data_IF_588764070747
#
_entry.id   IF_588764070747
#
_cell.length_a   1.000
_cell.length_b   1.000
_cell.length_c   1.000
_cell.angle_alpha   90.00
_cell.angle_beta   90.00
_cell.angle_gamma   90.00
#
_symmetry.space_group_name_H-M   'P 1'
#
loop_
_entity.id
_entity.type
_entity.pdbx_description
1 polymer ?
#
# COMPACT_ATOMS: atom_id res chain seq x y z
N UNK A 1 -11.30 18.20 -25.67
CA UNK A 1 -10.21 17.40 -26.93
C UNK A 1 -10.05 15.77 -26.06
N UNK A 2 -10.78 14.70 -26.54
CA UNK A 2 -10.78 13.52 -26.32
C UNK A 2 -9.20 12.96 -26.22
N UNK A 3 -8.24 12.75 -25.70
CA UNK A 3 -7.24 12.28 -26.32
C UNK A 3 -7.66 10.75 -26.22
N UNK A 4 -6.96 10.36 -27.30
CA UNK A 4 -7.11 9.07 -27.81
C UNK A 4 -6.43 8.18 -27.05
N UNK A 5 -7.55 7.33 -26.20
CA UNK A 5 -6.76 6.13 -25.37
C UNK A 5 -6.05 5.44 -26.26
N UNK A 6 -4.78 5.18 -26.27
CA UNK A 6 -3.71 4.24 -26.69
C UNK A 6 -4.05 3.05 -26.24
N UNK A 7 -5.17 1.93 -27.01
CA UNK A 7 -5.79 0.86 -26.52
C UNK A 7 -4.64 -0.47 -25.79
N UNK A 8 -3.25 0.23 -26.26
CA UNK A 8 -2.17 -1.19 -26.54
C UNK A 8 -1.38 -1.52 -25.16
N UNK A 9 -1.91 -0.54 -24.19
CA UNK A 9 -1.58 -0.88 -22.25
C UNK A 9 -2.13 -2.01 -21.88
N UNK A 10 -1.74 -3.64 -22.24
CA UNK A 10 -2.40 -4.62 -21.55
C UNK A 10 -1.18 -5.12 -20.45
N UNK A 11 -1.79 -5.54 -19.05
CA UNK A 11 -1.50 -6.45 -18.31
C UNK A 11 -0.72 -7.34 -18.87
N UNK A 12 0.69 -7.58 -18.82
CA UNK A 12 1.11 -8.88 -18.77
C UNK A 12 0.99 -10.16 -18.61
N UNK A 13 1.36 -11.19 -19.19
CA UNK A 13 0.68 -12.77 -19.21
C UNK A 13 0.96 -13.19 -17.64
N UNK A 14 -0.10 -13.69 -17.18
CA UNK A 14 0.09 -14.56 -15.60
C UNK A 14 1.25 -15.35 -15.62
N UNK A 15 2.74 -14.95 -14.71
CA UNK A 15 3.81 -15.97 -14.57
C UNK A 15 3.35 -16.41 -13.24
N UNK A 16 4.26 -17.57 -13.06
CA UNK A 16 4.56 -18.25 -11.86
C UNK A 16 5.90 -17.97 -11.66
N UNK A 17 5.90 -17.75 -10.40
CA UNK A 17 7.60 -17.65 -9.07
C UNK A 17 8.37 -18.76 -9.98
N UNK A 18 9.27 -18.23 -9.78
CA UNK A 18 10.38 -19.06 -10.27
C UNK A 18 11.71 -19.57 -8.78
N UNK A 19 10.88 -18.89 -7.71
CA UNK A 19 11.57 -19.09 -6.75
C UNK A 19 10.26 -18.70 -5.43
N UNK A 20 10.21 -19.16 -4.33
CA UNK A 20 8.97 -18.99 -3.14
C UNK A 20 9.79 -19.57 -2.47
N UNK A 21 9.22 -19.02 -1.20
CA UNK A 21 9.37 -19.64 0.36
C UNK A 21 9.18 -18.67 1.32
N UNK A 22 9.60 -19.21 2.27
CA UNK A 22 9.44 -18.28 4.01
C UNK A 22 10.94 -17.93 4.45
N UNK A 23 11.05 -16.80 5.25
CA UNK A 23 11.65 -16.65 6.49
C UNK A 23 11.28 -16.59 7.33
N UNK A 24 11.95 -16.43 8.38
CA UNK A 24 11.47 -16.47 10.18
C UNK A 24 12.05 -15.00 10.55
N UNK A 25 11.15 -14.30 10.98
CA UNK A 25 11.40 -13.51 12.19
C UNK A 25 10.54 -13.03 13.71
N UNK A 26 11.37 -12.53 14.37
CA UNK A 26 10.61 -13.05 15.89
C UNK A 26 9.44 -14.20 15.43
N UNK A 27 8.46 -14.38 16.27
CA UNK A 27 7.15 -14.79 16.25
C UNK A 27 6.38 -14.95 14.55
N UNK A 28 6.94 -14.61 13.42
CA UNK A 28 6.39 -14.19 12.46
C UNK A 28 7.19 -15.12 10.99
N UNK A 29 6.37 -15.84 10.38
CA UNK A 29 6.70 -16.84 9.19
C UNK A 29 6.32 -15.86 8.01
N UNK A 30 7.48 -15.01 7.46
CA UNK A 30 6.66 -14.49 5.96
C UNK A 30 7.60 -15.28 5.11
N UNK A 31 6.37 -14.74 4.01
CA UNK A 31 6.18 -15.24 3.05
C UNK A 31 6.54 -14.41 2.14
N UNK A 32 7.64 -14.84 1.05
CA UNK A 32 8.00 -14.20 -0.15
C UNK A 32 8.07 -14.91 -1.69
N UNK A 33 7.78 -14.27 -2.42
CA UNK A 33 7.71 -14.75 -3.84
C UNK A 33 8.79 -14.09 -4.80
N UNK A 34 9.65 -14.84 -5.83
CA UNK A 34 10.41 -13.98 -7.13
C UNK A 34 9.78 -14.29 -8.66
N UNK A 35 9.62 -13.26 -9.03
CA UNK A 35 8.66 -13.35 -10.49
C UNK A 35 9.66 -12.86 -11.36
N UNK A 36 9.78 -13.13 -13.25
CA UNK A 36 10.28 -12.85 -14.12
C UNK A 36 11.29 -13.10 -14.48
N UNK A 37 12.37 -12.31 -14.85
CA UNK A 37 13.97 -12.51 -14.78
C UNK A 37 14.78 -12.92 -13.71
N UNK A 38 15.35 -13.69 -13.81
CA UNK A 38 16.44 -14.00 -12.60
C UNK A 38 17.64 -12.85 -12.13
N UNK A 39 17.54 -12.29 -13.52
CA UNK A 39 19.09 -11.12 -14.03
C UNK A 39 18.44 -9.95 -14.31
N UNK A 40 17.31 -10.05 -14.50
CA UNK A 40 16.34 -8.62 -14.82
C UNK A 40 16.64 -7.56 -13.56
N UNK A 41 16.49 -6.51 -14.09
CA UNK A 41 16.53 -4.68 -13.05
C UNK A 41 15.74 -5.67 -11.58
N UNK A 42 16.05 -5.67 -10.51
CA UNK A 42 15.55 -5.71 -9.00
C UNK A 42 14.58 -5.02 -8.53
N UNK A 43 13.36 -5.20 -8.71
CA UNK A 43 12.24 -4.08 -7.93
C UNK A 43 11.51 -5.22 -6.61
N UNK A 44 11.51 -4.52 -5.32
CA UNK A 44 10.58 -4.96 -4.26
C UNK A 44 9.14 -4.00 -4.01
N UNK A 45 8.07 -5.54 -4.59
CA UNK A 45 6.94 -4.89 -4.70
C UNK A 45 6.21 -4.68 -3.02
N UNK A 46 5.73 -3.63 -2.36
CA UNK A 46 5.09 -3.24 -1.07
C UNK A 46 3.66 -3.06 -1.15
N UNK A 47 2.73 -4.35 -1.15
CA UNK A 47 1.41 -4.11 -0.83
C UNK A 47 0.99 -2.97 0.15
N UNK A 48 -0.45 -2.72 -0.36
CA UNK A 48 -1.20 -1.50 0.58
C UNK A 48 -1.50 -2.11 2.05
N UNK A 49 -3.02 -1.28 2.47
CA UNK A 49 -3.55 -1.69 3.35
C UNK A 49 -2.86 -0.73 4.46
N UNK A 50 -1.96 -1.00 5.48
CA UNK A 50 -1.38 -2.76 5.66
C UNK A 50 -2.22 -3.53 5.63
N UNK A 51 -2.00 -4.77 4.93
CA UNK A 51 -2.60 -5.94 5.24
C UNK A 51 -3.32 -6.57 4.54
N UNK A 52 -3.22 -6.07 3.18
CA UNK A 52 -3.64 -6.41 1.56
C UNK A 52 -3.23 -7.96 1.46
N UNK A 53 -1.72 -8.06 1.68
CA UNK A 53 -1.03 -8.90 1.17
C UNK A 53 -0.39 -8.44 -0.27
N UNK A 54 -0.21 -9.49 -1.02
CA UNK A 54 0.51 -9.99 -2.52
C UNK A 54 -0.50 -10.93 -3.08
N UNK A 55 -0.79 -10.42 -4.61
CA UNK A 55 -2.29 -11.35 -5.44
C UNK A 55 -1.14 -11.49 -6.93
N UNK A 56 -1.81 -12.15 -7.44
CA UNK A 56 -1.27 -13.11 -8.55
C UNK A 56 -1.39 -11.81 -10.22
N UNK A 57 -2.71 -11.20 -9.45
CA UNK A 57 -2.92 -9.77 -10.62
C UNK A 57 -1.72 -8.93 -10.10
N UNK A 58 -0.75 -8.65 -9.48
CA UNK A 58 -0.02 -7.73 -8.92
C UNK A 58 1.41 -8.16 -10.06
N UNK A 59 1.51 -9.73 -10.22
CA UNK A 59 2.83 -10.20 -11.11
C UNK A 59 3.09 -9.74 -12.34
N UNK A 60 1.47 -9.17 -12.70
CA UNK A 60 1.38 -8.63 -14.22
C UNK A 60 1.27 -7.59 -14.82
N UNK A 61 1.91 -6.64 -13.52
CA UNK A 61 2.25 -5.04 -13.67
C UNK A 61 3.24 -4.75 -14.12
N UNK A 62 4.41 -5.85 -14.11
CA UNK A 62 5.74 -5.94 -14.66
C UNK A 62 6.18 -6.76 -15.76
N UNK A 63 7.05 -6.14 -16.57
CA UNK A 63 7.18 -7.09 -17.85
C UNK A 63 8.56 -8.10 -17.25
N UNK A 64 8.11 -9.59 -17.64
CA UNK A 64 8.77 -10.65 -17.35
C UNK A 64 9.88 -10.84 -17.70
N UNK A 65 10.76 -9.86 -18.96
CA UNK A 65 11.65 -10.56 -19.44
C UNK A 65 12.44 -9.41 -18.93
N UNK A 66 12.27 -8.12 -18.17
CA UNK A 66 13.16 -7.01 -18.04
C UNK A 66 13.56 -7.10 -16.26
N UNK A 67 12.51 -7.63 -15.79
CA UNK A 67 12.56 -7.22 -14.39
C UNK A 67 12.83 -8.53 -13.08
N UNK A 68 13.15 -8.59 -12.46
CA UNK A 68 13.39 -9.67 -11.09
C UNK A 68 12.66 -9.19 -10.13
N UNK A 69 11.32 -9.30 -9.80
CA UNK A 69 10.63 -8.76 -8.73
C UNK A 69 10.25 -9.38 -7.24
N UNK A 70 10.35 -9.22 -6.64
CA UNK A 70 10.84 -9.80 -5.25
C UNK A 70 9.00 -9.22 -4.51
N UNK A 71 7.97 -10.41 -4.05
CA UNK A 71 6.77 -9.75 -3.20
C UNK A 71 6.89 -10.27 -2.70
N UNK A 72 6.29 -9.91 -1.17
CA UNK A 72 6.30 -10.72 -0.10
C UNK A 72 5.17 -9.74 0.57
N UNK A 73 4.75 -10.83 1.54
CA UNK A 73 3.26 -10.58 2.06
C UNK A 73 3.58 -10.42 3.44
N UNK A 74 3.49 -9.16 3.97
CA UNK A 74 3.83 -8.43 4.74
C UNK A 74 3.53 -9.05 6.42
N UNK A 75 4.12 -8.70 7.62
CA UNK A 75 3.38 -9.57 9.03
C UNK A 75 2.12 -9.13 9.28
N UNK A 76 1.72 -10.28 9.44
CA UNK A 76 -0.04 -10.59 9.38
C UNK A 76 -1.01 -10.90 7.75
N UNK A 77 -0.28 -10.72 6.88
CA UNK A 77 -0.81 -10.42 5.58
C UNK A 77 -0.65 -11.52 5.12
N UNK A 78 -1.85 -12.02 4.06
CA UNK A 78 -1.56 -12.92 3.20
C UNK A 78 -1.27 -14.17 3.32
N UNK A 79 -0.29 -14.85 3.09
CA UNK A 79 0.61 -16.04 3.09
C UNK A 79 1.23 -15.93 4.48
N UNK A 80 1.67 -14.77 5.21
CA UNK A 80 2.49 -14.83 6.06
C UNK A 80 1.66 -15.45 7.33
N UNK A 81 2.35 -15.75 8.20
CA UNK A 81 1.85 -16.51 9.49
C UNK A 81 2.75 -16.15 10.79
N UNK A 82 1.86 -15.64 11.75
CA UNK A 82 0.52 -15.92 12.23
C UNK A 82 -0.55 -14.54 11.28
N UNK A 83 -1.42 -15.37 11.18
CA UNK A 83 -2.73 -14.54 10.10
C UNK A 83 -3.45 -12.94 11.32
N UNK A 84 -3.40 -12.06 9.99
CA UNK A 84 -3.91 -11.01 11.16
C UNK A 84 -3.00 -10.39 12.49
N UNK A 85 -1.74 -11.04 12.72
CA UNK A 85 -1.55 -10.18 13.92
C UNK A 85 -0.72 -9.08 14.06
N UNK A 86 -0.85 -8.64 14.81
CA UNK A 86 -0.50 -7.41 15.56
C UNK A 86 0.60 -7.67 16.25
N UNK A 87 0.70 -8.43 16.57
CA UNK A 87 2.25 -8.79 17.74
C UNK A 87 3.66 -8.47 16.82
N UNK A 88 4.32 -7.69 17.59
CA UNK A 88 5.90 -7.33 17.09
C UNK A 88 5.38 -7.20 15.34
N UNK A 89 4.33 -5.82 14.97
CA UNK A 89 4.15 -5.66 13.49
C UNK A 89 4.12 -4.15 14.04
N UNK A 90 4.84 -3.58 13.40
CA UNK A 90 5.32 -1.82 13.71
C UNK A 90 6.08 -1.76 12.53
N UNK A 91 6.40 -0.44 11.58
CA UNK A 91 7.05 0.36 10.50
C UNK A 91 8.41 -0.36 10.72
N UNK A 92 9.25 -0.09 11.84
CA UNK A 92 10.51 -0.93 12.16
C UNK A 92 10.41 -2.20 11.86
N UNK A 93 9.67 -3.23 12.63
CA UNK A 93 9.42 -4.35 12.13
C UNK A 93 9.82 -4.61 10.37
N UNK A 94 8.83 -4.25 9.71
CA UNK A 94 9.00 -3.96 8.41
C UNK A 94 10.05 -3.90 7.80
N UNK A 95 10.77 -2.79 8.53
CA UNK A 95 11.85 -2.70 7.74
C UNK A 95 13.12 -3.07 7.75
N UNK A 96 13.05 -3.77 9.01
CA UNK A 96 13.80 -4.98 9.33
C UNK A 96 13.29 -6.33 8.47
N UNK A 97 12.30 -6.41 8.19
CA UNK A 97 12.31 -7.68 7.33
C UNK A 97 12.74 -7.34 6.16
N UNK A 98 12.20 -6.54 5.19
CA UNK A 98 12.99 -5.90 4.08
C UNK A 98 14.59 -5.84 3.83
N UNK A 99 15.15 -5.64 5.07
CA UNK A 99 16.55 -5.72 5.23
C UNK A 99 17.05 -7.18 5.49
N UNK A 100 16.50 -7.81 6.22
CA UNK A 100 16.59 -9.18 6.31
C UNK A 100 16.52 -9.90 4.91
N UNK A 101 15.49 -9.78 4.16
CA UNK A 101 14.99 -10.78 2.50
C UNK A 101 15.96 -9.89 1.61
N UNK A 102 16.67 -9.10 1.67
CA UNK A 102 17.59 -7.99 0.52
C UNK A 102 18.56 -9.11 1.29
N UNK A 103 19.28 -9.03 2.44
CA UNK A 103 20.41 -10.00 2.34
C UNK A 103 20.34 -11.30 2.14
N UNK A 104 19.10 -11.85 2.59
CA UNK A 104 19.16 -13.64 1.83
C UNK A 104 18.96 -13.92 0.91
N UNK A 105 18.24 -12.59 -0.21
CA UNK A 105 18.95 -13.02 -1.55
C UNK A 105 19.33 -12.16 -2.59
N UNK A 106 20.65 -11.75 -1.63
CA UNK A 106 21.99 -11.04 -2.00
C UNK A 106 22.07 -10.19 -2.86
N UNK A 107 20.79 -9.33 -2.72
CA UNK A 107 20.29 -7.91 -3.46
C UNK A 107 21.22 -6.46 -2.83
N UNK A 108 22.11 -6.22 -3.80
CA UNK A 108 22.78 -4.78 -3.04
C UNK A 108 21.84 -3.58 -3.41
N UNK A 109 20.74 -3.58 -4.55
CA UNK A 109 20.45 -2.44 -4.58
C UNK A 109 19.01 -3.29 -5.53
N UNK A 110 17.36 -2.11 -4.74
CA UNK A 110 16.13 -2.58 -6.02
C UNK A 110 15.75 -1.07 -5.98
N UNK A 111 14.78 -1.56 -7.11
CA UNK A 111 13.70 -0.09 -6.97
C UNK A 111 12.77 -0.82 -6.00
N UNK A 112 12.03 0.17 -5.64
CA UNK A 112 10.83 0.09 -4.68
C UNK A 112 9.73 0.96 -5.39
N UNK A 113 8.79 -0.42 -5.51
CA UNK A 113 7.57 -0.14 -5.86
C UNK A 113 6.32 -0.17 -4.91
N UNK A 114 5.74 1.02 -4.62
CA UNK A 114 4.86 0.83 -3.30
C UNK A 114 3.18 1.32 -3.66
N UNK A 115 2.48 1.10 -2.99
CA UNK A 115 1.06 1.69 -3.09
C UNK A 115 0.61 2.20 -2.06
N UNK A 116 -0.43 3.16 -1.68
CA UNK A 116 -0.95 3.28 -0.69
C UNK A 116 0.12 3.34 1.01
N UNK A 117 -0.53 2.09 1.77
CA UNK A 117 0.12 2.22 2.86
C UNK A 117 1.69 1.22 2.56
N UNK A 118 2.12 0.77 1.11
CA UNK A 118 3.23 0.69 0.63
C UNK A 118 4.04 1.46 -0.11
N UNK A 119 3.51 2.60 -0.03
CA UNK A 119 4.34 3.91 -0.53
C UNK A 119 5.05 4.55 0.81
N UNK A 120 4.33 4.46 1.89
CA UNK A 120 4.85 5.44 3.48
C UNK A 120 5.72 4.06 3.72
N UNK A 121 5.72 2.93 3.44
CA UNK A 121 7.05 1.83 4.12
C UNK A 121 7.76 1.73 2.74
N UNK A 122 7.64 2.41 1.56
CA UNK A 122 9.36 2.78 0.64
C UNK A 122 9.46 3.31 0.93
N UNK A 123 9.08 4.73 1.44
CA UNK A 123 9.74 6.11 1.84
C UNK A 123 10.61 6.17 3.06
N UNK A 124 9.60 4.76 4.39
CA UNK A 124 10.78 5.39 5.61
C UNK A 124 11.54 4.31 5.51
N UNK A 125 11.71 2.69 4.43
CA UNK A 125 12.44 2.27 4.61
C UNK A 125 14.23 2.95 3.69
N UNK A 126 13.68 3.87 2.47
CA UNK A 126 14.34 4.74 1.81
C UNK A 126 15.01 5.81 2.65
N UNK A 127 14.49 5.86 3.57
CA UNK A 127 14.95 6.91 4.55
C UNK A 127 16.01 6.56 5.29
N UNK A 128 15.57 5.48 5.82
CA UNK A 128 16.76 4.62 6.98
C UNK A 128 17.84 3.63 6.36
N UNK A 129 17.81 3.41 5.04
CA UNK A 129 18.47 2.54 4.07
C UNK A 129 18.79 3.14 2.91
N UNK A 130 19.00 4.13 2.44
CA UNK A 130 18.71 5.37 1.25
C UNK A 130 19.88 4.43 -0.27
N UNK A 131 21.29 3.90 0.71
CA UNK A 131 22.28 3.31 -0.08
C UNK A 131 21.65 1.99 -0.79
N UNK A 132 20.59 0.97 -0.37
CA UNK A 132 20.24 0.14 -1.08
C UNK A 132 18.78 0.42 -2.02
N UNK A 133 18.63 1.50 -2.74
CA UNK A 133 17.57 1.81 -3.40
C UNK A 133 18.26 2.98 -4.64
N UNK A 134 17.53 2.45 -4.97
CA UNK A 134 18.28 2.84 -6.51
C UNK A 134 17.44 4.13 -7.63
N UNK A 135 15.50 3.97 -7.11
CA UNK A 135 14.45 4.45 -7.23
C UNK A 135 13.45 4.10 -6.76
N UNK A 136 12.20 4.80 -6.85
CA UNK A 136 11.26 4.63 -5.96
C UNK A 136 9.51 4.73 -7.07
N UNK A 137 8.63 4.12 -6.88
CA UNK A 137 7.72 4.10 -8.13
C UNK A 137 6.66 4.19 -7.32
N UNK A 138 5.84 5.18 -6.63
CA UNK A 138 4.67 5.32 -5.65
C UNK A 138 3.75 5.45 -6.56
N UNK A 139 2.91 5.09 -5.63
CA UNK A 139 1.28 5.31 -6.17
C UNK A 139 0.07 5.51 -4.97
N UNK A 140 -0.70 6.22 -5.55
CA UNK A 140 -1.64 6.67 -4.05
C UNK A 140 -0.96 6.82 -2.79
N UNK A 141 0.16 8.18 -2.80
CA UNK A 141 0.74 8.33 -1.90
C UNK A 141 -0.08 8.57 -0.96
N UNK A 142 0.21 7.80 0.36
CA UNK A 142 0.20 7.89 1.96
C UNK A 142 1.39 8.23 2.72
N UNK A 143 1.62 9.81 3.38
CA UNK A 143 2.06 9.99 4.08
C UNK A 143 2.40 9.56 5.89
N UNK A 144 1.50 9.05 6.18
CA UNK A 144 1.29 8.24 7.39
C UNK A 144 1.09 8.92 8.92
N UNK A 145 0.26 10.26 8.33
CA UNK A 145 0.02 11.65 9.32
C UNK A 145 -1.13 11.37 9.79
N UNK A 146 -1.29 11.97 11.00
CA UNK A 146 -2.88 12.04 11.40
C UNK A 146 -3.97 12.63 10.99
N UNK A 147 -3.55 13.77 10.41
CA UNK A 147 -4.38 14.62 9.27
C UNK A 147 -5.07 13.44 8.43
N UNK A 148 -4.56 12.55 7.57
CA UNK A 148 -4.63 11.60 6.74
C UNK A 148 -5.28 10.51 7.20
N UNK A 149 -5.17 10.22 8.67
CA UNK A 149 -5.91 8.77 9.47
C UNK A 149 -7.61 9.60 9.63
N UNK A 150 -7.51 11.10 9.99
CA UNK A 150 -8.87 11.66 10.39
C UNK A 150 -9.61 12.29 9.39
N UNK A 151 -8.83 12.19 8.02
CA UNK A 151 -9.56 12.62 6.92
C UNK A 151 -10.02 10.85 6.44
N UNK A 152 -9.29 9.87 6.35
CA UNK A 152 -9.90 8.65 6.11
C UNK A 152 -11.37 8.29 6.62
N UNK A 153 -11.12 8.96 8.56
CA UNK A 153 -11.86 8.21 9.06
C UNK A 153 -13.06 9.23 9.43
N UNK A 154 -13.32 10.37 8.85
CA UNK A 154 -14.31 11.68 9.41
C UNK A 154 -14.21 12.25 8.07
N UNK A 155 -13.95 12.69 7.36
CA UNK A 155 -13.98 13.46 5.89
C UNK A 155 -13.93 13.10 4.88
N UNK A 156 -13.52 11.99 4.54
CA UNK A 156 -13.62 11.02 3.35
C UNK A 156 -15.33 10.76 2.79
N UNK A 157 -16.04 10.62 4.29
CA UNK A 157 -17.75 10.73 3.79
C UNK A 157 -18.61 11.71 3.04
N UNK A 158 -17.60 12.52 3.22
CA UNK A 158 -18.23 13.61 1.90
C UNK A 158 -18.34 13.31 0.62
N UNK A 159 -17.57 12.32 0.20
CA UNK A 159 -17.74 11.72 -1.19
C UNK A 159 -18.37 10.42 -1.01
N UNK A 160 -18.79 9.76 -0.18
CA UNK A 160 -18.79 8.53 -0.04
C UNK A 160 -20.01 7.78 1.21
N UNK A 161 -21.01 9.23 1.19
CA UNK A 161 -21.66 9.10 2.39
C UNK A 161 -22.62 7.93 2.57
N UNK A 162 -23.01 7.29 1.65
CA UNK A 162 -23.90 5.92 1.86
C UNK A 162 -22.48 4.69 2.19
N UNK A 163 -21.47 4.89 2.05
CA UNK A 163 -20.70 4.11 2.32
C UNK A 163 -20.18 3.97 4.03
N UNK A 164 -19.90 5.87 4.09
CA UNK A 164 -19.87 6.08 5.52
C UNK A 164 -21.01 5.10 6.61
N UNK A 165 -22.06 5.93 5.91
CA UNK A 165 -23.32 5.29 7.22
C UNK A 165 -23.31 3.95 7.11
N UNK A 166 -23.00 3.38 6.37
CA UNK A 166 -23.09 1.29 6.61
C UNK A 166 -21.61 1.65 7.31
N UNK A 167 -20.68 1.58 7.12
CA UNK A 167 -19.42 1.86 8.51
C UNK A 167 -19.76 1.93 9.38
N UNK A 168 -20.26 3.02 9.86
CA UNK A 168 -20.98 3.85 11.02
C UNK A 168 -21.89 3.08 12.21
N UNK A 169 -22.47 2.59 11.24
CA UNK A 169 -23.93 1.79 11.78
C UNK A 169 -23.58 0.34 12.24
N UNK A 170 -22.36 -0.21 12.30
CA UNK A 170 -21.51 -0.80 13.16
C UNK A 170 -21.10 -0.75 14.23
N UNK A 171 -20.65 0.69 14.70
CA UNK A 171 -20.65 0.90 16.04
C UNK A 171 -21.98 1.68 16.58
N UNK A 172 -22.09 1.40 17.97
CA UNK A 172 -22.98 1.52 18.94
C UNK A 172 -22.50 3.61 18.63
N UNK A 173 -23.60 4.10 19.25
CA UNK A 173 -24.19 5.16 18.93
C UNK A 173 -22.74 6.38 20.45
N UNK A 174 -23.28 5.32 21.16
CA UNK A 174 -22.49 6.23 22.17
C UNK A 174 -20.73 5.79 22.22
N UNK A 175 -20.39 4.72 21.15
CA UNK A 175 -19.00 4.96 20.71
C UNK A 175 -18.68 5.42 19.50
N UNK A 176 -19.38 6.04 19.08
CA UNK A 176 -19.02 6.87 17.85
C UNK A 176 -18.45 8.37 17.89
N UNK A 177 -18.04 8.73 18.67
CA UNK A 177 -17.60 10.01 19.24
C UNK A 177 -15.97 9.52 19.14
N UNK A 178 -15.38 7.97 18.89
CA UNK A 178 -14.25 7.64 18.59
C UNK A 178 -14.23 6.57 17.74
N UNK A 179 -13.99 6.34 16.76
CA UNK A 179 -14.73 5.17 15.94
C UNK A 179 -13.66 4.26 15.67
N UNK A 180 -11.92 5.09 15.48
CA UNK A 180 -11.22 3.98 15.57
C UNK A 180 -10.63 3.52 16.82
N UNK A 181 -11.34 3.69 18.10
CA UNK A 181 -10.78 3.03 19.09
C UNK A 181 -11.86 1.66 19.28
N UNK A 182 -13.14 2.22 18.94
CA UNK A 182 -14.11 1.30 18.41
C UNK A 182 -14.41 0.09 17.58
N UNK A 183 -13.67 0.21 16.50
CA UNK A 183 -13.41 -0.87 15.85
C UNK A 183 -12.41 -0.98 15.93
N UNK A 184 -11.24 -1.20 16.35
CA UNK A 184 -9.84 -1.70 16.83
C UNK A 184 -10.29 -2.42 18.00
N UNK A 185 -11.08 -2.44 19.42
CA UNK A 185 -11.70 -2.88 20.07
C UNK A 185 -12.20 -4.42 19.71
N UNK A 186 -13.25 -3.87 18.59
CA UNK A 186 -13.37 -5.07 18.10
C UNK A 186 -12.88 -6.44 17.04
N UNK A 187 -12.21 -5.56 16.50
CA UNK A 187 -11.34 -6.39 15.60
C UNK A 187 -10.07 -7.24 16.28
N UNK A 188 -9.86 -6.47 17.31
CA UNK A 188 -8.62 -7.38 18.94
C UNK A 188 -9.24 -8.31 20.02
N UNK A 189 -10.67 -8.55 19.57
CA UNK A 189 -11.05 -9.10 20.62
C UNK A 189 -10.65 -10.52 20.21
N UNK A 190 -11.06 -11.63 21.48
CA UNK A 190 -11.17 -13.01 21.19
C UNK A 190 -12.02 -13.54 20.81
N UNK A 191 -13.62 -12.88 20.49
CA UNK A 191 -14.43 -13.70 19.47
C UNK A 191 -14.43 -13.48 18.06
N UNK A 192 -13.96 -14.01 17.57
CA UNK A 192 -13.68 -14.27 16.32
C UNK A 192 -15.20 -13.78 15.16
N UNK A 193 -16.06 -14.60 15.70
CA UNK A 193 -17.49 -13.54 15.31
C UNK A 193 -17.59 -12.27 15.17
N UNK A 194 -17.18 -10.89 16.02
CA UNK A 194 -16.84 -10.11 16.19
C UNK A 194 -15.58 -9.41 15.17
N UNK A 195 -14.79 -9.86 15.46
CA UNK A 195 -14.10 -9.74 14.77
C UNK A 195 -14.16 -9.98 13.19
N UNK A 196 -14.36 -10.94 12.82
CA UNK A 196 -14.98 -11.04 11.15
C UNK A 196 -15.86 -9.94 10.75
N UNK A 197 -16.96 -9.24 11.89
CA UNK A 197 -18.25 -8.64 11.46
C UNK A 197 -17.57 -7.54 11.19
N UNK A 198 -16.42 -7.21 12.37
CA UNK A 198 -16.19 -5.57 12.28
C UNK A 198 -14.92 -5.45 10.83
N UNK A 199 -14.29 -6.19 10.84
CA UNK A 199 -13.47 -6.66 9.61
C UNK A 199 -14.31 -6.30 8.40
N UNK A 200 -15.50 -7.06 8.22
CA UNK A 200 -16.88 -6.95 7.25
C UNK A 200 -16.64 -5.00 6.89
N UNK A 201 -16.83 -4.85 7.77
CA UNK A 201 -18.20 -3.43 7.57
C UNK A 201 -16.55 -2.32 7.38
N UNK A 202 -15.63 -2.87 7.90
CA UNK A 202 -14.36 -1.58 7.98
C UNK A 202 -13.62 -1.57 6.54
N UNK A 203 -13.28 -3.17 5.97
CA UNK A 203 -12.63 -3.53 4.64
C UNK A 203 -13.58 -2.73 3.67
N UNK A 204 -15.09 -3.09 3.15
CA UNK A 204 -16.41 -2.57 2.72
C UNK A 204 -16.23 -1.10 2.69
N UNK A 205 -15.95 -0.11 3.39
CA UNK A 205 -16.19 1.11 3.24
C UNK A 205 -14.23 1.53 2.71
N UNK A 206 -13.45 1.16 3.23
CA UNK A 206 -12.51 1.39 1.82
C UNK A 206 -12.89 1.11 0.70
N UNK A 207 -12.91 -0.49 0.34
CA UNK A 207 -13.46 -1.22 -1.35
C UNK A 207 -14.52 0.10 -1.74
N UNK A 208 -15.15 0.25 -1.26
CA UNK A 208 -16.80 1.61 -1.75
C UNK A 208 -15.79 2.63 -2.07
N UNK A 209 -14.68 3.23 -1.69
CA UNK A 209 -14.07 4.47 -1.96
C UNK A 209 -12.83 4.04 -2.80
N UNK A 210 -12.16 2.59 -3.34
CA UNK A 210 -11.12 2.78 -3.81
C UNK A 210 -10.84 3.10 -5.48
N UNK A 211 -12.25 3.19 -5.92
CA UNK A 211 -12.42 3.28 -7.61
C UNK A 211 -13.09 4.72 -7.69
N UNK A 212 -12.77 4.90 -9.19
CA UNK A 212 -13.62 6.36 -9.58
C UNK A 212 -15.59 6.25 -9.76
N UNK A 213 -15.36 4.59 -10.26
CA UNK A 213 -16.75 4.20 -10.44
C UNK A 213 -16.97 3.10 -9.36
N UNK A 214 -17.98 4.20 -8.18
CA UNK A 214 -18.08 3.07 -7.17
C UNK A 214 -18.43 1.38 -7.84
N UNK A 215 -18.09 0.55 -7.27
CA UNK A 215 -18.55 -1.09 -7.63
C UNK A 215 -18.20 -1.53 -5.89
N UNK A 216 -19.85 -1.81 -5.95
CA UNK A 216 -20.41 -2.50 -4.63
C UNK A 216 -19.29 -4.09 -4.52
N UNK A 217 -18.05 -4.03 -4.04
CA UNK A 217 -17.15 -5.20 -3.97
C UNK A 217 -17.07 -5.86 -2.49
N UNK A 218 -17.25 -7.16 -2.62
CA UNK A 218 -17.06 -7.54 -0.96
C UNK A 218 -15.96 -7.59 -0.50
N UNK A 219 -16.17 -7.81 1.15
CA UNK A 219 -14.97 -7.18 1.55
C UNK A 219 -13.24 -8.36 1.36
N UNK A 220 -13.30 -9.09 0.47
CA UNK A 220 -12.68 -10.39 0.12
C UNK A 220 -12.06 -11.63 1.23
N UNK A 221 -10.78 -11.89 0.94
CA UNK A 221 -9.92 -12.68 1.61
C UNK A 221 -9.44 -11.82 2.90
N UNK A 222 -9.10 -10.70 2.55
CA UNK A 222 -7.83 -10.47 3.17
C UNK A 222 -8.84 -9.25 4.22
N UNK A 223 -10.08 -8.83 4.22
CA UNK A 223 -10.89 -8.27 4.97
C UNK A 223 -10.17 -8.04 6.56
N UNK A 224 -9.99 -9.24 6.85
CA UNK A 224 -9.75 -9.69 8.37
C UNK A 224 -8.18 -8.76 8.88
N UNK A 225 -7.33 -9.63 7.75
CA UNK A 225 -5.82 -8.56 7.83
C UNK A 225 -5.80 -7.23 7.71
N UNK A 226 -6.43 -7.08 6.74
CA UNK A 226 -6.84 -5.43 6.16
C UNK A 226 -7.29 -4.40 7.65
N UNK A 227 -8.57 -4.95 7.78
CA UNK A 227 -8.83 -3.79 9.00
C UNK A 227 -8.37 -3.92 10.06
N UNK A 228 -8.17 -5.23 10.83
CA UNK A 228 -6.72 -5.05 11.69
C UNK A 228 -5.60 -4.33 11.55
N UNK A 229 -5.18 -4.40 10.92
CA UNK A 229 -3.41 -4.42 10.65
C UNK A 229 -3.75 -2.72 10.53
N UNK A 230 -5.06 -2.09 10.13
CA UNK A 230 -4.81 -0.77 9.61
C UNK A 230 -5.14 0.00 10.64
N UNK A 231 -6.33 -0.58 11.77
CA UNK A 231 -6.39 0.21 12.64
C UNK A 231 -5.28 0.06 13.81
N UNK A 232 -4.57 -1.16 13.73
CA UNK A 232 -3.69 -1.09 15.05
C UNK A 232 -2.50 0.07 14.41
N UNK A 233 -2.33 -0.03 12.40
CA UNK A 233 -1.50 1.58 12.63
C UNK A 233 -1.79 2.72 12.72
N UNK A 234 -3.02 3.05 12.32
CA UNK A 234 -3.79 4.11 12.23
C UNK A 234 -3.60 4.57 14.38
N UNK A 235 -3.95 3.66 14.84
CA UNK A 235 -3.92 3.53 16.20
C UNK A 235 -2.94 4.03 17.15
N UNK A 236 -1.68 3.78 16.18
CA UNK A 236 -0.25 4.01 16.95
C UNK A 236 0.46 5.02 15.57
N UNK A 237 -0.34 5.43 15.19
CA UNK A 237 0.39 6.93 14.36
C UNK A 237 1.14 6.36 13.45
N UNK A 238 0.91 5.27 12.54
CA UNK A 238 1.65 4.36 11.33
C UNK A 238 2.75 4.03 12.39
N UNK A 239 3.52 4.15 13.90
CA UNK A 239 4.64 3.53 14.27
C UNK A 239 5.87 4.64 13.52
N UNK A 240 5.37 5.83 13.38
CA UNK A 240 6.04 7.03 12.70
C UNK A 240 6.00 8.52 13.12
N UNK A 241 7.10 9.24 13.86
CA UNK A 241 7.18 10.52 14.34
C UNK A 241 5.94 11.36 13.28
N UNK A 242 5.37 12.08 14.14
CA UNK A 242 4.95 13.45 13.41
C UNK A 242 5.41 13.89 12.43
N UNK A 243 5.09 13.42 10.97
CA UNK A 243 5.35 13.90 9.80
C UNK A 243 6.82 14.03 9.28
N UNK A 244 6.83 12.56 9.74
CA UNK A 244 8.25 12.17 9.82
C UNK A 244 8.99 11.69 8.38
N UNK A 245 8.11 11.49 7.22
CA UNK A 245 8.23 11.45 5.64
C UNK A 245 8.90 12.67 5.50
N UNK A 246 7.97 13.88 5.27
CA UNK A 246 7.73 15.41 5.08
C UNK A 246 8.94 15.73 6.00
N UNK A 247 9.57 15.37 6.49
CA UNK A 247 10.89 16.08 6.91
C UNK A 247 12.27 15.46 6.86
N UNK A 248 12.02 14.21 6.40
CA UNK A 248 13.14 13.25 6.64
C UNK A 248 13.38 12.84 4.87
N UNK A 249 12.08 13.26 3.44
CA UNK A 249 12.64 13.43 2.25
C UNK A 249 14.07 14.33 1.85
N UNK A 250 14.36 15.09 2.20
CA UNK A 250 15.43 15.92 1.95
C UNK A 250 17.27 14.99 1.79
N UNK A 251 17.08 13.70 2.98
CA UNK A 251 18.23 12.93 2.66
C UNK A 251 18.08 12.08 1.85
N UNK A 252 16.68 12.11 1.01
CA UNK A 252 16.66 11.08 0.00
C UNK A 252 16.04 11.88 -1.39
N UNK A 253 16.29 12.71 -1.37
CA UNK A 253 15.46 13.68 -2.80
C UNK A 253 16.52 13.83 -4.07
N UNK A 254 17.83 13.11 -3.69
CA UNK A 254 18.49 12.51 -4.71
C UNK A 254 18.56 11.83 -5.63
N UNK A 255 17.71 10.63 -5.15
CA UNK A 255 16.95 9.44 -5.90
C UNK A 255 16.01 9.88 -6.63
N UNK A 256 15.98 8.81 -7.71
CA UNK A 256 14.93 9.46 -9.16
C UNK A 256 13.41 8.88 -8.27
N UNK A 257 12.16 9.15 -8.50
CA UNK A 257 11.03 9.40 -7.58
C UNK A 257 9.85 9.51 -8.69
N UNK A 258 9.18 8.33 -9.13
CA UNK A 258 8.12 8.71 -10.03
C UNK A 258 6.51 8.02 -9.27
N UNK A 259 5.40 9.40 -9.37
CA UNK A 259 4.76 9.15 -8.85
C UNK A 259 3.14 9.31 -9.43
N UNK A 260 2.85 7.98 -9.68
CA UNK A 260 1.05 8.15 -10.43
C UNK A 260 0.17 8.03 -8.88
N UNK A 261 -0.61 9.39 -9.54
CA UNK A 261 -1.64 9.78 -8.26
C UNK A 261 -3.42 9.92 -9.17
N UNK A 262 -4.00 9.36 -8.68
CA UNK A 262 -5.50 9.84 -9.06
C UNK A 262 -5.76 11.05 -8.75
N UNK A 263 -6.60 11.62 -9.78
CA UNK A 263 -6.94 12.81 -9.48
C UNK A 263 -8.50 12.91 -8.29
N UNK A 264 -8.95 11.75 -8.81
CA UNK A 264 -10.31 11.19 -7.57
C UNK A 264 -10.05 10.40 -6.79
N UNK A 265 -8.78 10.26 -6.41
CA UNK A 265 -8.34 9.61 -4.81
C UNK A 265 -8.74 9.87 -3.50
N UNK A 266 -10.09 9.55 -3.26
CA UNK A 266 -10.56 10.16 -1.99
C UNK A 266 -9.84 9.38 -0.46
N UNK A 267 -9.35 8.25 -1.24
CA UNK A 267 -8.54 7.50 0.12
C UNK A 267 -6.91 8.24 0.57
N UNK A 268 -6.40 8.29 -0.28
CA UNK A 268 -4.85 9.12 -0.24
C UNK A 268 -5.30 10.27 -1.66
N UNK A 269 -5.51 11.35 -0.86
CA UNK A 269 -5.78 13.02 -1.57
C UNK A 269 -4.89 13.28 -2.65
N UNK A 270 -5.09 13.64 -3.75
CA UNK A 270 -4.02 13.99 -4.59
C UNK A 270 -3.04 15.19 -4.07
N UNK A 271 -3.56 16.23 -3.14
CA UNK A 271 -3.01 17.11 -2.59
C UNK A 271 -1.65 16.39 -1.80
N UNK A 272 -1.27 14.89 -1.47
CA UNK A 272 -0.31 14.66 -0.72
C UNK A 272 1.03 13.94 -1.63
N UNK A 273 0.15 13.68 -2.30
CA UNK A 273 1.21 13.29 -3.49
C UNK A 273 2.08 14.46 -4.33
N UNK A 274 1.03 15.39 -4.01
CA UNK A 274 1.61 17.10 -4.74
C UNK A 274 2.98 17.46 -3.56
N UNK A 275 2.27 17.50 -2.55
CA UNK A 275 3.44 17.89 -1.55
C UNK A 275 4.19 17.46 -1.44
N UNK A 276 4.70 15.89 -1.72
CA UNK A 276 5.55 15.09 -1.56
C UNK A 276 6.40 15.10 -2.91
N UNK A 277 5.83 15.31 -4.15
CA UNK A 277 6.66 16.14 -5.11
C UNK A 277 7.16 17.20 -5.48
N UNK A 278 6.62 17.88 -4.58
CA UNK A 278 7.08 19.48 -4.39
C UNK A 278 8.08 19.97 -3.59
N UNK A 279 8.39 18.91 -2.26
CA UNK A 279 9.53 19.16 -1.24
C UNK A 279 10.66 17.99 -2.23
N UNK A 280 10.39 16.67 -2.43
CA UNK A 280 11.13 16.18 -3.38
C UNK A 280 12.22 16.79 -4.60
N UNK A 281 11.27 17.73 -4.99
CA UNK A 281 12.02 18.41 -6.10
C UNK A 281 12.74 18.03 -7.54
N UNK A 282 13.31 18.20 -8.20
CA UNK A 282 13.93 18.10 -9.76
C UNK A 282 13.79 15.99 -10.10
N UNK A 283 14.26 15.61 -9.14
CA UNK A 283 14.19 13.97 -8.95
C UNK A 283 13.14 13.54 -9.18
N UNK A 284 11.64 14.21 -8.85
CA UNK A 284 10.48 13.59 -8.81
C UNK A 284 9.93 13.74 -9.93
N UNK A 285 9.12 12.77 -10.86
CA UNK A 285 8.23 13.14 -11.34
C UNK A 285 6.65 12.78 -11.29
N UNK A 286 5.64 13.54 -11.47
CA UNK A 286 4.64 13.31 -10.71
C UNK A 286 3.29 13.46 -12.20
N UNK A 287 2.52 12.30 -12.38
CA UNK A 287 1.20 11.86 -13.32
C UNK A 287 0.15 12.20 -12.52
N UNK A 288 -0.87 12.83 -12.70
CA UNK A 288 -1.95 13.10 -12.15
C UNK A 288 -2.85 12.60 -12.88
N UNK A 289 -3.39 11.55 -12.48
CA UNK A 289 -4.62 10.78 -13.37
C UNK A 289 -6.27 11.04 -13.11
N UNK A 290 -6.51 11.99 -14.17
CA UNK A 290 -7.85 12.69 -14.57
C UNK A 290 -8.93 11.70 -14.02
N UNK A 291 -8.73 10.55 -14.75
CA UNK A 291 -9.83 9.54 -15.02
C UNK A 291 -9.58 8.74 -14.01
N UNK A 292 -8.73 8.46 -12.90
CA UNK A 292 -8.82 7.25 -11.79
C UNK A 292 -8.99 7.96 -10.20
N UNK A 293 -9.70 7.21 -9.71
CA UNK A 293 -9.38 7.04 -7.92
C UNK A 293 -8.19 6.52 -7.38
N UNK A 294 -8.36 5.59 -6.37
CA UNK A 294 -7.07 4.86 -5.81
C UNK A 294 -6.70 3.86 -6.12
N UNK A 295 -7.63 2.63 -7.22
CA UNK A 295 -7.09 1.47 -7.46
C UNK A 295 -5.78 1.90 -8.61
N UNK A 296 -4.91 0.93 -8.34
CA UNK A 296 -3.35 0.54 -9.44
C UNK A 296 -3.84 0.10 -10.89
N UNK A 297 -4.87 -0.77 -11.11
CA UNK A 297 -5.48 -0.99 -11.74
C UNK A 297 -6.79 -0.37 -12.82
N UNK A 298 -7.11 0.73 -12.41
CA UNK A 298 -7.96 1.65 -13.08
C UNK A 298 -6.84 1.82 -14.11
N UNK A 299 -7.54 2.12 -15.30
CA UNK A 299 -6.62 2.41 -16.62
C UNK A 299 -5.57 3.13 -16.83
N UNK A 300 -5.92 4.70 -16.43
CA UNK A 300 -5.44 5.94 -16.76
C UNK A 300 -4.06 5.82 -15.68
N UNK A 301 -4.04 4.88 -14.35
CA UNK A 301 -3.17 4.64 -13.53
C UNK A 301 -2.00 3.48 -13.54
N UNK A 302 -2.87 2.53 -14.20
CA UNK A 302 -2.10 1.24 -14.84
C UNK A 302 -1.18 2.12 -15.90
N UNK A 303 -1.56 2.91 -16.52
CA UNK A 303 -0.70 3.27 -18.04
C UNK A 303 0.37 4.11 -17.63
N UNK A 304 0.31 4.97 -16.36
CA UNK A 304 1.37 5.82 -16.09
C UNK A 304 2.10 5.08 -15.56
N UNK A 305 1.81 4.21 -14.20
CA UNK A 305 2.89 3.34 -13.67
C UNK A 305 3.85 2.58 -14.89
N UNK A 306 3.17 1.60 -15.74
CA UNK A 306 3.84 0.94 -16.49
C UNK A 306 4.72 1.79 -17.57
N UNK A 307 4.42 3.05 -17.89
CA UNK A 307 5.20 4.03 -18.59
C UNK A 307 6.40 4.70 -17.44
N UNK A 308 6.12 4.88 -16.21
CA UNK A 308 7.33 4.75 -15.31
C UNK A 308 8.19 3.59 -15.52
N UNK A 309 7.82 1.90 -14.96
CA UNK A 309 8.60 0.98 -14.90
C UNK A 309 9.43 1.08 -16.63
N UNK A 310 9.32 1.55 -17.35
CA UNK A 310 9.76 1.79 -19.24
C UNK A 310 10.85 2.52 -18.86
N UNK A 311 10.67 3.66 -17.51
CA UNK A 311 11.95 4.73 -17.54
C UNK A 311 13.09 3.86 -16.36
N UNK A 312 12.94 3.30 -15.55
CA UNK A 312 13.96 2.39 -14.74
C UNK A 312 14.64 1.59 -15.06
#
# INVERSE_FOLDING_TARGET
MRQDYDSSIHLFPVIEPFDSGYFEQDIHKIYYEQVGNPEGKVILFLHGGPGAGCSSAHRRLFDPEKFRVIFFDQRGSGRSKPYASIEKNTTQHLISDINYLREKLKIEKWILFGGSWGSTLALAYTIENPVFVSALILRGVFLGTNAEINWYLYEMRRFFPEAYDRFISYIPVEEQHDILSAYHKRLTCDDQKIRNEAAKFFASYENSCATLHAETRDAGQSALSMAVLEAHYFMNNCFLPSDYIAKNVRYIQQLPCYIVQGRHDVICPPSNAYKLHKIWGKNSKLRLVDDAGHSAFEHGTLRNLMLFLQSV
#
